data_IF_965684437857
#
_entry.id   IF_965684437857
#
_cell.length_a   1.000
_cell.length_b   1.000
_cell.length_c   1.000
_cell.angle_alpha   90.00
_cell.angle_beta   90.00
_cell.angle_gamma   90.00
#
_symmetry.space_group_name_H-M   'P 1'
#
loop_
_entity.id
_entity.type
_entity.pdbx_description
1 polymer ?
#
# COMPACT_ATOMS: atom_id res chain seq x y z
N UNK A 1 2.03 -0.63 -24.45
CA UNK A 1 3.23 -1.55 -23.56
C UNK A 1 2.59 -2.99 -22.46
N UNK A 2 2.93 -4.11 -22.78
CA UNK A 2 2.82 -5.31 -22.62
C UNK A 2 3.45 -5.81 -21.22
N UNK A 3 2.69 -6.54 -19.99
CA UNK A 3 3.38 -6.72 -19.10
C UNK A 3 2.65 -8.41 -18.70
N UNK A 4 3.49 -9.06 -18.16
CA UNK A 4 3.28 -10.41 -17.66
C UNK A 4 3.32 -10.69 -16.30
N UNK A 5 2.60 -10.74 -15.44
CA UNK A 5 2.65 -11.57 -14.02
C UNK A 5 3.04 -13.09 -13.93
N UNK A 6 3.92 -13.46 -13.13
CA UNK A 6 3.63 -15.15 -12.80
C UNK A 6 2.08 -15.52 -11.93
N UNK A 7 2.04 -15.08 -11.61
CA UNK A 7 0.39 -15.28 -11.16
C UNK A 7 -1.11 -14.37 -11.74
N UNK A 8 -2.12 -15.19 -11.60
CA UNK A 8 -3.52 -14.33 -12.29
C UNK A 8 -3.53 -13.25 -11.58
N UNK A 9 -3.67 -12.29 -12.04
CA UNK A 9 -4.51 -10.91 -11.37
C UNK A 9 -6.27 -11.30 -10.98
N UNK A 10 -6.56 -10.91 -9.88
CA UNK A 10 -7.77 -10.70 -9.06
C UNK A 10 -8.15 -9.67 -9.59
N UNK A 11 -7.65 -8.00 -8.83
CA UNK A 11 -8.25 -7.22 -9.10
C UNK A 11 -7.03 -6.35 -9.64
N UNK A 12 -7.33 -4.95 -10.15
CA UNK A 12 -6.49 -4.29 -10.11
C UNK A 12 -7.21 -2.84 -10.36
N UNK A 13 -6.16 -1.83 -9.35
CA UNK A 13 -6.56 -0.74 -9.07
C UNK A 13 -5.83 0.68 -9.48
N UNK A 14 -5.90 1.90 -10.20
CA UNK A 14 -5.27 2.57 -11.13
C UNK A 14 -5.91 4.04 -10.66
N UNK A 15 -5.00 4.70 -10.64
CA UNK A 15 -4.63 6.43 -10.45
C UNK A 15 -4.31 6.86 -11.99
N UNK A 16 -4.01 8.12 -12.02
CA UNK A 16 -3.41 9.19 -13.48
C UNK A 16 -1.94 8.93 -12.78
N UNK A 17 -1.10 8.53 -11.63
CA UNK A 17 0.24 8.10 -11.00
C UNK A 17 0.50 6.73 -11.10
N UNK A 18 -0.25 5.81 -10.52
CA UNK A 18 0.52 4.74 -10.46
C UNK A 18 -1.01 3.54 -10.10
N UNK A 19 -0.50 2.35 -10.61
CA UNK A 19 -1.28 1.44 -10.58
C UNK A 19 -1.25 0.35 -9.44
N UNK A 20 -2.09 -0.50 -8.71
CA UNK A 20 -1.65 -1.30 -7.77
C UNK A 20 -2.44 -2.74 -8.57
N UNK A 21 -1.95 -4.12 -8.14
CA UNK A 21 -2.37 -5.38 -8.99
C UNK A 21 -2.36 -6.84 -7.81
N UNK A 22 -3.68 -6.97 -7.61
CA UNK A 22 -3.97 -8.04 -6.62
C UNK A 22 -3.95 -9.04 -7.17
N UNK A 23 -3.06 -10.05 -7.15
CA UNK A 23 -2.71 -11.58 -7.63
C UNK A 23 -3.55 -12.53 -6.74
N UNK A 24 -4.01 -13.55 -7.18
CA UNK A 24 -4.03 -14.99 -6.56
C UNK A 24 -3.71 -15.43 -5.37
N UNK A 25 -2.11 -15.13 -5.11
CA UNK A 25 -1.91 -15.38 -3.89
C UNK A 25 -2.04 -14.78 -2.44
N UNK A 26 -3.09 -13.58 -2.80
CA UNK A 26 -2.96 -12.03 -1.79
C UNK A 26 -1.51 -11.41 -1.82
N UNK A 27 -1.21 -11.56 -3.04
CA UNK A 27 -0.07 -10.70 -3.48
C UNK A 27 -0.35 -9.41 -3.79
N UNK A 28 0.44 -8.26 -3.62
CA UNK A 28 0.14 -6.62 -4.09
C UNK A 28 1.97 -6.53 -4.98
N UNK A 29 1.41 -6.00 -6.26
CA UNK A 29 2.24 -5.41 -7.42
C UNK A 29 1.99 -4.05 -7.43
N UNK A 30 3.16 -3.15 -7.50
CA UNK A 30 2.46 -1.70 -7.64
C UNK A 30 3.34 -1.31 -8.84
N UNK A 31 2.95 -0.37 -9.69
CA UNK A 31 4.26 0.86 -10.63
C UNK A 31 3.45 1.71 -10.81
N UNK A 32 4.45 2.54 -11.56
CA UNK A 32 3.81 4.23 -11.92
C UNK A 32 5.02 4.85 -11.13
N UNK A 33 4.30 5.95 -10.83
CA UNK A 33 5.27 7.44 -10.09
C UNK A 33 4.83 6.57 -8.52
N UNK A 34 6.54 7.20 -7.74
CA UNK A 34 6.54 6.56 -6.86
C UNK A 34 7.41 7.80 -5.64
N UNK A 35 6.92 9.39 -6.20
CA UNK A 35 7.55 10.07 -5.48
C UNK A 35 7.07 10.10 -4.02
N UNK A 36 5.83 9.93 -4.03
CA UNK A 36 5.93 9.91 -2.44
C UNK A 36 5.69 8.25 -1.62
N UNK A 37 6.26 7.42 -2.33
CA UNK A 37 6.72 6.35 -1.29
C UNK A 37 5.30 5.48 -1.78
N UNK A 38 4.42 5.36 -2.77
CA UNK A 38 3.02 4.86 -2.69
C UNK A 38 3.50 3.73 -3.44
N UNK A 39 4.54 3.35 -4.00
CA UNK A 39 5.03 2.01 -4.60
C UNK A 39 5.12 0.55 -3.25
N UNK A 40 5.32 1.52 -2.40
CA UNK A 40 5.76 0.50 -0.72
C UNK A 40 7.04 -0.22 -1.17
N UNK A 41 7.79 0.61 -1.88
CA UNK A 41 9.41 -0.40 -2.65
C UNK A 41 10.69 -0.09 -1.66
N UNK A 42 10.76 0.64 -0.45
CA UNK A 42 11.46 1.25 0.18
C UNK A 42 12.33 2.37 -0.54
N UNK A 43 11.63 2.51 -1.70
CA UNK A 43 12.27 3.94 -2.15
C UNK A 43 11.84 4.82 -2.69
N UNK A 44 12.10 5.98 -3.09
CA UNK A 44 10.87 7.04 -3.61
C UNK A 44 10.95 7.16 -5.40
N UNK A 45 11.99 6.29 -6.25
CA UNK A 45 12.08 6.05 -7.31
C UNK A 45 10.57 5.57 -7.92
N UNK A 46 10.28 6.42 -9.37
CA UNK A 46 9.00 5.65 -10.16
C UNK A 46 9.90 4.37 -10.99
N UNK A 47 9.08 3.54 -11.32
CA UNK A 47 8.89 2.28 -11.60
C UNK A 47 8.38 1.95 -12.79
N UNK A 48 8.16 1.81 -13.95
CA UNK A 48 7.50 1.22 -14.94
C UNK A 48 7.12 -0.07 -15.43
N UNK A 49 7.73 -1.08 -14.34
CA UNK A 49 7.30 -2.56 -14.17
C UNK A 49 7.02 -2.63 -12.74
N UNK A 50 6.13 -3.96 -13.01
CA UNK A 50 5.47 -4.64 -11.49
C UNK A 50 6.43 -4.40 -10.74
N UNK A 51 6.15 -3.92 -9.68
CA UNK A 51 7.76 -4.73 -8.48
C UNK A 51 6.67 -5.07 -6.99
N UNK A 52 6.63 -6.16 -6.56
CA UNK A 52 6.26 -6.94 -5.40
C UNK A 52 6.15 -6.32 -4.31
N UNK A 53 5.28 -5.77 -3.47
CA UNK A 53 5.38 -4.56 -2.13
C UNK A 53 5.95 -6.12 -1.31
N UNK A 54 6.50 -6.09 -0.74
CA UNK A 54 7.87 -7.24 0.05
C UNK A 54 7.42 -6.80 1.91
N UNK A 55 6.73 -5.88 1.63
CA UNK A 55 6.73 -5.43 3.52
C UNK A 55 5.25 -6.11 3.91
N UNK A 56 4.17 -6.22 2.91
CA UNK A 56 2.82 -6.75 3.25
C UNK A 56 2.70 -7.87 2.79
N UNK A 57 3.95 -8.84 2.34
CA UNK A 57 3.66 -10.21 1.46
C UNK A 57 3.20 -11.44 2.57
N UNK A 58 3.37 -10.77 4.14
CA UNK A 58 3.36 -12.14 5.23
C UNK A 58 1.80 -12.19 5.26
N UNK A 59 1.07 -11.40 5.11
CA UNK A 59 -0.51 -11.37 4.89
C UNK A 59 -1.17 -10.99 3.35
N UNK A 60 -1.95 -11.88 3.61
CA UNK A 60 -2.71 -11.98 2.38
C UNK A 60 -4.30 -11.23 2.39
N UNK A 61 -4.22 -10.49 1.27
CA UNK A 61 -4.42 -9.27 0.39
C UNK A 61 -5.85 -9.66 -0.25
N UNK A 62 -6.75 -8.95 0.62
CA UNK A 62 -8.70 -9.37 -0.03
C UNK A 62 -9.20 -8.27 -0.95
N UNK A 63 -8.65 -6.74 -1.03
CA UNK A 63 -8.96 -5.84 -1.87
C UNK A 63 -7.66 -4.86 -1.78
N UNK A 64 -7.83 -4.07 -3.06
CA UNK A 64 -7.06 -3.34 -2.93
C UNK A 64 -7.26 -1.91 -3.70
N UNK A 65 -7.12 -0.47 -3.09
CA UNK A 65 -7.63 0.66 -4.18
C UNK A 65 -6.40 1.66 -3.80
N UNK A 66 -6.23 2.63 -5.19
CA UNK A 66 -5.14 3.64 -4.83
C UNK A 66 -5.54 4.78 -5.24
N UNK A 67 -5.09 6.19 -4.61
CA UNK A 67 -5.07 7.32 -5.23
C UNK A 67 -4.28 7.97 -5.82
N UNK A 68 -4.12 9.46 -6.59
CA UNK A 68 -2.73 9.76 -7.19
C UNK A 68 -1.53 9.66 -5.95
N UNK A 69 -1.65 9.33 -4.99
CA UNK A 69 -0.62 9.75 -4.14
C UNK A 69 -0.38 8.04 -2.91
N UNK A 70 -1.18 7.50 -2.94
CA UNK A 70 -1.19 6.35 -1.99
C UNK A 70 -1.74 5.17 -2.40
N UNK A 71 -1.68 4.47 -1.54
CA UNK A 71 -2.39 3.19 -1.75
C UNK A 71 -2.76 2.42 -0.61
N UNK A 72 -4.07 1.69 -0.54
CA UNK A 72 -5.12 1.27 0.64
C UNK A 72 -5.31 0.09 0.20
N UNK A 73 -5.03 -1.32 1.12
CA UNK A 73 -5.28 -2.77 1.42
C UNK A 73 -5.83 -3.08 2.09
N UNK A 74 -6.80 -3.89 2.13
CA UNK A 74 -7.31 -4.78 3.07
C UNK A 74 -6.98 -6.42 3.29
N UNK A 75 -6.81 -7.23 4.52
CA UNK A 75 -6.17 -8.39 4.15
C UNK A 75 -7.24 -8.79 5.18
N UNK A 76 -7.09 -10.21 4.43
CA UNK A 76 -7.76 -11.44 5.35
C UNK A 76 -8.31 -11.18 7.28
N UNK A 77 -7.37 -10.95 7.51
CA UNK A 77 -7.26 -10.79 8.79
C UNK A 77 -8.22 -9.08 9.82
N UNK A 78 -8.64 -8.74 8.61
CA UNK A 78 -9.36 -7.74 9.03
C UNK A 78 -8.12 -6.37 9.15
N UNK A 79 -7.20 -6.37 8.86
CA UNK A 79 -6.47 -5.31 9.20
C UNK A 79 -5.85 -4.61 7.48
N UNK A 80 -6.03 -3.08 7.79
CA UNK A 80 -6.06 -2.36 6.67
C UNK A 80 -5.13 -1.84 6.83
N UNK A 81 -4.03 -1.84 5.75
CA UNK A 81 -2.72 -1.56 5.35
C UNK A 81 -3.06 0.10 4.51
N UNK A 82 -1.84 0.96 4.78
CA UNK A 82 -2.50 2.19 3.93
C UNK A 82 -0.49 2.54 3.79
N UNK A 83 -0.44 3.31 2.61
CA UNK A 83 0.73 3.60 2.16
C UNK A 83 1.17 4.84 1.23
N UNK A 84 1.71 6.00 1.13
CA UNK A 84 2.74 6.42 0.14
C UNK A 84 2.30 8.12 0.06
N UNK A 85 1.39 8.39 1.22
CA UNK A 85 1.02 10.23 0.89
C UNK A 85 2.20 10.75 2.11
N UNK A 86 3.74 10.68 1.88
CA UNK A 86 5.11 11.34 2.03
C UNK A 86 5.49 11.12 3.32
N UNK A 87 6.08 9.26 3.71
CA UNK A 87 6.51 8.63 4.55
C UNK A 87 6.02 7.78 5.95
N UNK A 88 5.40 6.70 5.51
CA UNK A 88 5.20 5.43 6.35
C UNK A 88 4.32 4.75 5.64
N UNK A 89 4.87 3.49 5.67
CA UNK A 89 6.17 2.92 5.99
C UNK A 89 6.41 1.60 5.09
N UNK A 90 7.42 1.40 4.23
CA UNK A 90 8.24 0.68 4.21
C UNK A 90 9.04 -0.88 5.20
N UNK A 91 9.22 0.37 6.25
CA UNK A 91 9.72 -0.70 7.59
C UNK A 91 9.87 -0.02 9.08
N UNK A 92 10.50 1.45 9.10
CA UNK A 92 9.71 2.70 9.99
C UNK A 92 9.70 3.95 9.66
N UNK A 93 9.17 4.83 9.93
CA UNK A 93 9.64 6.05 9.44
C UNK A 93 8.54 7.13 9.26
N UNK A 94 7.56 7.32 10.75
CA UNK A 94 7.33 8.69 11.56
C UNK A 94 6.37 9.17 10.93
N UNK A 95 5.16 8.65 10.59
CA UNK A 95 4.23 9.98 11.01
C UNK A 95 3.96 10.03 12.70
N UNK A 96 4.15 10.62 13.98
CA UNK A 96 3.95 10.41 15.08
C UNK A 96 2.40 11.07 14.85
N UNK A 97 1.65 10.33 14.96
CA UNK A 97 0.09 10.55 16.15
C UNK A 97 1.13 10.56 17.21
N UNK A 98 1.09 11.88 17.74
CA UNK A 98 1.87 12.91 19.14
C UNK A 98 0.78 11.47 20.17
N UNK A 99 1.15 10.56 21.04
CA UNK A 99 0.59 9.34 21.62
C UNK A 99 -0.22 10.54 22.14
N UNK A 100 -0.54 11.63 22.60
CA UNK A 100 -1.78 12.51 23.00
C UNK A 100 -3.14 12.08 22.47
N UNK A 101 -2.76 12.24 21.16
CA UNK A 101 -3.86 12.05 19.99
C UNK A 101 -4.92 10.73 20.43
N UNK A 102 -4.72 9.57 20.60
CA UNK A 102 -5.01 7.84 21.02
C UNK A 102 -5.24 8.04 22.49
N UNK A 103 -4.40 8.67 22.89
CA UNK A 103 -5.18 8.87 24.90
C UNK A 103 -6.57 9.63 25.05
N UNK A 104 -6.99 10.85 23.95
CA UNK A 104 -7.90 11.60 24.41
C UNK A 104 -9.19 10.92 24.05
N UNK A 105 -9.13 9.72 22.63
CA UNK A 105 -10.72 8.98 22.78
C UNK A 105 -10.96 7.86 23.66
N UNK A 106 -10.15 7.48 24.29
CA UNK A 106 -10.19 6.37 25.58
C UNK A 106 -10.70 7.12 27.05
N UNK A 107 -10.63 8.82 26.83
CA UNK A 107 -11.16 8.96 27.84
C UNK A 107 -12.38 10.17 27.76
N UNK A 108 -12.97 9.55 26.52
CA UNK A 108 -14.46 10.44 26.39
C UNK A 108 -15.74 9.22 26.14
N UNK A 109 -15.15 8.04 25.99
CA UNK A 109 -16.52 6.78 26.43
C UNK A 109 -16.63 6.39 28.07
N UNK A 110 -16.16 6.92 29.11
CA UNK A 110 -16.33 6.90 30.30
C UNK A 110 -17.44 7.61 30.94
#
# INVERSE_FOLDING_TARGET
KKVQLPYRIIEASFSSMHTVLLVEKGLIYTMGRNIEGQLGAGHTNCVEQPILVDFIKHRTIVNCQCNDQGTIVTSQDNVITFWGTRNGIPEFGDCNFDESATALWRLQIS
#
